data_IF_243451753967
#
_entry.id   IF_243451753967
#
_cell.length_a   1.000
_cell.length_b   1.000
_cell.length_c   1.000
_cell.angle_alpha   90.00
_cell.angle_beta   90.00
_cell.angle_gamma   90.00
#
_symmetry.space_group_name_H-M   'P 1'
#
loop_
_entity.id
_entity.type
_entity.pdbx_description
1 polymer ?
#
# COMPACT_ATOMS: atom_id res chain seq x y z
N UNK A 1 -8.51 -23.64 29.74
CA UNK A 1 -8.75 -21.96 29.12
C UNK A 1 -8.31 -22.00 27.85
N UNK A 2 -7.66 -22.08 26.93
CA UNK A 2 -9.20 -22.56 25.83
C UNK A 2 -9.04 -23.39 24.86
N UNK A 3 -9.56 -24.26 24.94
CA UNK A 3 -9.15 -25.58 23.56
C UNK A 3 -11.50 -25.19 23.07
N UNK A 4 -11.82 -23.69 22.43
CA UNK A 4 -12.71 -23.70 22.24
C UNK A 4 -13.08 -24.41 20.69
N UNK A 5 -14.02 -25.24 20.65
CA UNK A 5 -14.09 -26.32 19.61
C UNK A 5 -14.82 -25.88 18.23
N UNK A 6 -14.12 -25.19 17.37
CA UNK A 6 -14.47 -24.59 16.02
C UNK A 6 -14.77 -23.18 16.56
N UNK A 7 -14.19 -22.50 16.47
CA UNK A 7 -15.26 -20.67 16.14
C UNK A 7 -15.80 -20.92 14.31
N UNK A 8 -17.00 -21.58 14.91
CA UNK A 8 -17.95 -21.14 13.78
C UNK A 8 -17.69 -20.39 12.62
N UNK A 9 -16.63 -19.39 12.63
CA UNK A 9 -16.29 -18.61 11.55
C UNK A 9 -14.82 -18.69 11.11
N UNK A 10 -14.24 -19.95 12.15
CA UNK A 10 -12.92 -20.36 11.53
C UNK A 10 -12.53 -21.46 11.39
N UNK A 11 -12.70 -21.62 9.92
CA UNK A 11 -13.22 -23.33 9.38
C UNK A 11 -12.93 -23.06 7.62
N UNK A 12 -12.58 -24.23 6.95
CA UNK A 12 -12.70 -24.35 6.05
C UNK A 12 -13.76 -25.04 4.68
N UNK A 13 -15.02 -25.32 5.69
CA UNK A 13 -16.25 -25.24 4.72
C UNK A 13 -16.81 -24.64 4.04
N UNK A 14 -17.01 -23.17 3.94
CA UNK A 14 -17.43 -22.23 3.37
C UNK A 14 -16.34 -21.32 2.36
N UNK A 15 -16.18 -21.39 1.17
CA UNK A 15 -14.91 -20.24 0.77
C UNK A 15 -15.20 -19.01 1.63
N UNK A 16 -16.32 -18.47 2.25
CA UNK A 16 -16.32 -17.04 3.12
C UNK A 16 -15.57 -17.11 4.42
N UNK A 17 -16.09 -18.40 4.96
CA UNK A 17 -14.79 -18.59 6.10
C UNK A 17 -13.81 -19.39 6.00
N UNK A 18 -13.65 -19.59 4.64
CA UNK A 18 -11.51 -19.75 4.57
C UNK A 18 -11.36 -18.70 4.24
N UNK A 19 -11.91 -17.84 3.67
CA UNK A 19 -11.47 -16.61 3.09
C UNK A 19 -11.06 -15.59 5.01
N UNK A 20 -11.83 -15.78 5.95
CA UNK A 20 -11.68 -15.14 7.11
C UNK A 20 -11.01 -15.59 7.96
N UNK A 21 -10.86 -17.16 7.53
CA UNK A 21 -9.53 -18.17 8.33
C UNK A 21 -8.29 -17.57 7.82
N UNK A 22 -8.23 -17.90 7.04
CA UNK A 22 -6.96 -16.61 6.19
C UNK A 22 -6.47 -15.52 6.44
N UNK A 23 -7.51 -14.39 6.53
CA UNK A 23 -7.96 -13.45 6.90
C UNK A 23 -6.77 -13.19 8.45
N UNK A 24 -7.42 -13.80 9.41
CA UNK A 24 -6.80 -14.03 10.59
C UNK A 24 -5.43 -15.01 10.54
N UNK A 25 -5.14 -15.97 9.71
CA UNK A 25 -3.10 -16.14 9.61
C UNK A 25 -2.54 -14.81 9.14
N UNK A 26 -3.01 -14.27 8.24
CA UNK A 26 -2.59 -12.51 7.47
C UNK A 26 -1.93 -11.68 8.53
N UNK A 27 -3.07 -11.77 9.49
CA UNK A 27 -2.45 -10.42 10.75
C UNK A 27 -1.71 -11.31 11.63
N UNK A 28 -1.46 -12.79 11.77
CA UNK A 28 -0.31 -13.37 12.63
C UNK A 28 -1.66 -13.94 13.83
N UNK A 29 -2.58 -14.09 14.06
CA UNK A 29 -3.64 -14.83 15.31
C UNK A 29 -3.95 -16.02 14.88
N UNK A 30 -4.10 -16.69 15.48
CA UNK A 30 -4.47 -18.30 15.93
C UNK A 30 -3.82 -19.14 14.73
N UNK A 31 -2.92 -19.09 13.83
CA UNK A 31 -2.00 -19.51 12.97
C UNK A 31 -1.57 -20.86 13.58
N UNK A 32 -1.05 -20.67 14.49
CA UNK A 32 -0.06 -21.68 15.65
C UNK A 32 -0.85 -22.78 16.24
N UNK A 33 -2.60 -22.26 17.08
CA UNK A 33 -3.14 -23.10 17.58
C UNK A 33 -4.05 -24.30 16.23
N UNK A 34 -3.82 -23.46 15.24
CA UNK A 34 -5.51 -24.06 13.91
C UNK A 34 -4.10 -24.82 13.22
N UNK A 35 -2.60 -24.73 13.13
CA UNK A 35 -1.72 -25.64 12.78
C UNK A 35 -1.32 -26.68 13.74
N UNK A 36 -1.40 -26.87 14.74
CA UNK A 36 -1.40 -27.63 15.54
C UNK A 36 -2.70 -28.82 15.83
N UNK A 37 -3.78 -27.86 15.52
CA UNK A 37 -5.17 -28.44 15.50
C UNK A 37 -5.36 -29.86 14.43
N UNK A 38 -4.80 -28.74 13.15
CA UNK A 38 -5.26 -29.57 11.83
C UNK A 38 -4.33 -30.45 11.48
N UNK A 39 -2.75 -30.75 12.09
CA UNK A 39 -1.69 -31.49 11.83
C UNK A 39 -1.97 -32.53 12.89
N UNK A 40 -2.92 -32.50 13.90
CA UNK A 40 -2.78 -33.59 14.76
C UNK A 40 -4.42 -34.31 14.67
N UNK A 41 -5.42 -34.34 13.75
CA UNK A 41 -6.08 -34.36 13.08
C UNK A 41 -6.26 -34.69 11.31
N UNK A 42 -5.25 -36.53 11.31
CA UNK A 42 -5.10 -36.93 10.56
C UNK A 42 -6.49 -37.48 9.68
N UNK A 43 -6.82 -37.24 8.61
CA UNK A 43 -7.65 -37.49 7.53
C UNK A 43 -7.77 -39.26 7.51
N UNK A 44 -8.96 -39.92 7.17
CA UNK A 44 -9.34 -41.44 7.09
C UNK A 44 -7.80 -42.11 5.91
N UNK A 45 -7.99 -41.00 4.97
CA UNK A 45 -7.10 -41.07 3.56
C UNK A 45 -5.53 -41.17 3.88
N UNK A 46 -4.97 -40.15 4.79
CA UNK A 46 -3.93 -40.58 5.02
C UNK A 46 -2.99 -41.13 6.08
N UNK A 47 -4.56 -42.07 6.50
CA UNK A 47 -4.04 -42.80 7.95
C UNK A 47 -2.81 -43.30 8.07
N UNK A 48 -2.17 -44.25 6.73
CA UNK A 48 -1.36 -45.01 6.19
C UNK A 48 0.04 -44.06 6.34
N UNK A 49 -0.03 -43.10 5.86
CA UNK A 49 1.20 -41.75 5.64
C UNK A 49 0.73 -40.76 6.44
N UNK A 50 0.26 -40.95 7.16
CA UNK A 50 0.78 -39.58 8.30
C UNK A 50 1.58 -38.41 8.13
N UNK A 51 3.29 -38.94 7.97
CA UNK A 51 4.06 -37.64 7.30
C UNK A 51 3.63 -37.34 5.94
N UNK A 52 3.19 -37.83 4.95
CA UNK A 52 2.91 -37.28 3.93
C UNK A 52 1.53 -35.76 4.74
N UNK A 53 0.83 -35.99 5.33
CA UNK A 53 -0.15 -35.34 5.95
C UNK A 53 0.14 -33.93 6.93
N UNK A 54 1.55 -34.48 7.65
CA UNK A 54 2.05 -33.14 8.65
C UNK A 54 2.87 -32.54 7.56
N UNK A 55 3.43 -33.06 6.62
CA UNK A 55 4.46 -32.77 5.52
C UNK A 55 3.55 -31.51 4.53
N UNK A 56 2.46 -31.71 4.14
CA UNK A 56 1.70 -30.73 3.31
C UNK A 56 0.85 -29.77 4.26
N UNK A 57 0.38 -30.12 5.76
CA UNK A 57 0.00 -29.27 6.50
C UNK A 57 0.92 -28.24 6.89
N UNK A 58 1.92 -28.58 7.01
CA UNK A 58 3.38 -27.71 7.72
C UNK A 58 3.92 -26.69 6.21
N UNK A 59 3.96 -27.36 5.30
CA UNK A 59 4.15 -26.46 3.46
C UNK A 59 2.76 -25.88 3.25
N UNK A 60 1.79 -25.74 3.78
CA UNK A 60 0.48 -24.72 3.05
C UNK A 60 0.67 -23.68 4.46
N UNK A 61 0.88 -24.52 5.68
CA UNK A 61 0.56 -22.77 6.73
C UNK A 61 1.93 -22.14 6.47
N UNK A 62 3.08 -22.87 6.92
CA UNK A 62 4.49 -22.17 6.67
C UNK A 62 4.65 -21.16 5.55
N UNK A 63 4.20 -21.92 4.23
CA UNK A 63 4.15 -21.19 2.85
C UNK A 63 2.90 -19.79 2.80
N UNK A 64 2.05 -20.10 3.34
CA UNK A 64 1.41 -18.74 3.26
C UNK A 64 1.95 -18.00 4.24
N UNK A 65 2.25 -17.98 6.00
CA UNK A 65 2.31 -16.75 6.81
C UNK A 65 3.86 -16.30 5.86
N UNK A 66 4.64 -17.19 5.78
CA UNK A 66 6.41 -16.41 4.49
C UNK A 66 6.18 -15.68 3.46
N UNK A 67 4.69 -16.43 2.60
CA UNK A 67 4.32 -15.30 1.58
C UNK A 67 3.66 -14.23 1.69
N UNK A 68 2.34 -13.82 2.38
CA UNK A 68 1.89 -13.20 3.07
C UNK A 68 2.52 -12.00 3.96
N UNK A 69 3.81 -12.70 4.88
CA UNK A 69 4.10 -11.75 5.59
C UNK A 69 5.61 -10.87 4.60
N UNK A 70 5.60 -11.53 3.84
CA UNK A 70 6.74 -10.93 2.78
C UNK A 70 5.66 -9.52 1.72
N UNK A 71 4.69 -10.45 1.23
CA UNK A 71 3.72 -9.38 0.70
C UNK A 71 3.30 -8.37 1.31
N UNK A 72 3.06 -7.94 2.46
CA UNK A 72 2.54 -7.03 3.44
C UNK A 72 3.97 -6.41 3.51
N UNK A 73 4.91 -6.96 3.59
CA UNK A 73 6.25 -5.94 4.32
C UNK A 73 6.81 -5.05 2.96
N UNK A 74 6.72 -5.92 1.62
CA UNK A 74 6.69 -5.31 0.31
C UNK A 74 5.81 -4.09 -0.17
N UNK A 75 4.35 -4.27 0.15
CA UNK A 75 3.57 -3.26 0.16
C UNK A 75 3.51 -2.54 0.62
N UNK A 76 3.79 -2.48 2.16
CA UNK A 76 4.38 -1.87 3.15
C UNK A 76 5.50 -0.38 2.96
N UNK A 77 6.50 -1.15 2.75
CA UNK A 77 7.88 -0.83 2.06
C UNK A 77 7.01 0.50 0.94
N UNK A 78 6.78 -0.04 -0.09
CA UNK A 78 6.22 0.66 -0.98
C UNK A 78 5.44 2.10 -1.11
N UNK A 79 4.44 1.79 -0.17
CA UNK A 79 3.27 2.70 0.21
C UNK A 79 4.46 3.87 0.84
N UNK A 80 5.64 3.55 1.70
CA UNK A 80 6.03 3.99 3.05
C UNK A 80 7.26 4.98 2.30
N UNK A 81 7.48 4.75 1.21
CA UNK A 81 8.78 5.37 0.02
C UNK A 81 7.73 6.13 -0.99
N UNK A 82 6.68 5.97 -1.28
CA UNK A 82 6.16 6.73 -2.18
C UNK A 82 5.89 7.70 -0.99
N UNK A 83 4.97 7.46 0.02
CA UNK A 83 4.53 8.57 0.85
C UNK A 83 5.56 9.12 1.67
N UNK A 84 7.22 8.96 1.91
CA UNK A 84 8.08 9.48 2.08
C UNK A 84 8.66 11.00 0.72
N UNK A 85 8.87 10.12 -0.57
CA UNK A 85 8.92 11.26 -1.48
C UNK A 85 8.02 12.54 -1.69
N UNK A 86 6.68 11.96 -1.48
CA UNK A 86 5.43 13.29 -1.44
C UNK A 86 5.47 14.12 -0.16
N UNK A 87 6.25 13.92 0.94
CA UNK A 87 6.49 14.48 2.08
C UNK A 87 8.01 15.34 2.03
N UNK A 88 8.64 14.68 1.31
CA UNK A 88 10.18 15.38 1.30
C UNK A 88 9.92 16.37 0.48
N UNK A 89 10.13 17.65 0.48
CA UNK A 89 10.24 18.88 -0.55
C UNK A 89 11.30 18.97 -1.19
N UNK A 90 11.99 18.19 -0.95
CA UNK A 90 13.22 17.59 -1.72
C UNK A 90 12.95 16.78 -3.64
N UNK A 91 12.01 17.09 -3.89
CA UNK A 91 11.48 16.32 -5.24
C UNK A 91 12.23 17.57 -6.25
N UNK A 92 13.18 16.88 -6.94
CA UNK A 92 13.82 17.58 -8.28
C UNK A 92 13.32 18.43 -9.28
N UNK A 93 11.77 19.03 -8.81
CA UNK A 93 11.56 20.16 -9.04
C UNK A 93 10.86 21.29 -8.65
N UNK A 94 10.09 21.84 -9.04
CA UNK A 94 9.07 23.05 -8.30
C UNK A 94 8.41 22.55 -7.40
N UNK A 95 8.63 22.89 -5.87
CA UNK A 95 7.88 22.46 -5.03
C UNK A 95 6.81 23.03 -5.12
N UNK A 96 5.23 21.75 -4.38
CA UNK A 96 4.18 21.45 -4.96
C UNK A 96 3.90 23.26 -4.43
N UNK A 97 3.83 23.79 -3.24
CA UNK A 97 3.49 25.09 -2.73
C UNK A 97 4.05 26.64 -3.80
N UNK A 98 5.19 26.22 -4.87
CA UNK A 98 5.58 26.70 -5.47
C UNK A 98 4.60 26.92 -6.87
N UNK A 99 4.42 25.86 -7.43
CA UNK A 99 3.51 24.90 -8.52
C UNK A 99 2.44 25.70 -7.87
N UNK A 100 1.21 26.08 -6.93
CA UNK A 100 -0.03 26.25 -6.54
C UNK A 100 0.56 28.02 -6.14
N UNK A 101 1.27 28.27 -6.32
CA UNK A 101 2.01 30.02 -6.00
C UNK A 101 2.49 30.72 -7.40
N UNK A 102 2.16 29.78 -8.31
CA UNK A 102 2.58 30.13 -9.83
C UNK A 102 1.10 30.05 -10.71
N UNK A 103 0.32 29.11 -10.10
CA UNK A 103 -1.02 28.67 -10.49
C UNK A 103 -2.24 30.05 -10.69
N UNK A 104 -1.99 30.30 -8.47
CA UNK A 104 -2.55 31.52 -7.99
C UNK A 104 -2.14 32.80 -8.75
N UNK A 105 -1.28 32.94 -9.11
CA UNK A 105 -0.58 34.09 -10.09
C UNK A 105 -1.14 34.27 -11.07
N UNK A 106 -0.78 32.98 -12.31
CA UNK A 106 -0.92 32.94 -13.38
C UNK A 106 -2.60 32.84 -13.66
N UNK A 107 -3.68 32.58 -12.34
CA UNK A 107 -5.25 32.96 -13.08
C UNK A 107 -5.28 34.41 -12.59
N UNK A 108 -4.75 34.74 -11.92
CA UNK A 108 -5.16 36.43 -11.30
C UNK A 108 -4.54 37.41 -12.37
N UNK A 109 -3.66 36.68 -13.14
CA UNK A 109 -3.13 37.63 -14.12
C UNK A 109 -4.60 37.78 -15.39
N UNK A 110 -4.39 36.35 -15.78
CA UNK A 110 -5.76 36.01 -16.74
C UNK A 110 -6.69 35.65 -16.92
N UNK A 111 -7.22 36.33 -15.80
CA UNK A 111 -8.85 36.81 -15.44
C UNK A 111 -9.23 37.23 -16.37
N UNK A 112 -8.65 38.38 -16.76
CA UNK A 112 -8.59 39.73 -17.66
C UNK A 112 -8.54 39.46 -19.24
N UNK A 113 -7.84 38.04 -19.66
CA UNK A 113 -7.95 37.62 -21.31
C UNK A 113 -8.73 36.79 -21.70
N UNK A 114 -9.72 38.22 -22.76
CA UNK A 114 -10.27 37.26 -23.63
C UNK A 114 -9.90 36.39 -24.86
N UNK A 115 -10.31 34.96 -24.51
CA UNK A 115 -10.86 33.99 -25.22
C UNK A 115 -9.13 33.96 -26.44
N UNK A 116 -8.42 32.76 -26.25
CA UNK A 116 -7.53 32.61 -26.86
C UNK A 116 -6.21 33.55 -28.08
N UNK A 117 -5.56 34.30 -27.11
CA UNK A 117 -4.19 34.93 -27.76
C UNK A 117 -3.20 34.35 -26.59
N UNK A 118 -2.01 33.97 -26.69
CA UNK A 118 -1.02 33.89 -26.96
C UNK A 118 -0.28 34.74 -26.33
N UNK A 119 0.25 34.17 -24.90
CA UNK A 119 0.92 35.75 -24.20
C UNK A 119 2.09 36.59 -25.18
N UNK A 120 1.51 37.80 -24.96
CA UNK A 120 2.89 38.61 -25.49
C UNK A 120 3.86 38.97 -25.06
N UNK A 121 4.94 38.78 -25.49
CA UNK A 121 6.56 38.99 -24.85
C UNK A 121 6.30 40.21 -23.88
N UNK A 122 5.59 40.77 -24.22
CA UNK A 122 5.49 42.06 -22.80
C UNK A 122 4.95 41.71 -21.33
N UNK A 123 3.95 40.99 -22.42
CA UNK A 123 3.01 40.17 -20.82
C UNK A 123 3.73 38.98 -20.01
N UNK A 124 4.36 38.44 -20.95
CA UNK A 124 5.27 37.31 -20.54
C UNK A 124 6.66 37.92 -19.29
N UNK A 125 7.40 39.17 -19.91
CA UNK A 125 8.10 39.86 -18.84
C UNK A 125 7.66 40.38 -17.70
N UNK A 126 6.20 41.16 -17.95
CA UNK A 126 5.51 41.53 -16.65
C UNK A 126 4.87 40.46 -15.77
N UNK A 127 4.91 39.33 -16.64
CA UNK A 127 4.57 37.93 -15.36
C UNK A 127 5.94 37.64 -14.54
N UNK A 128 6.95 36.96 -15.32
CA UNK A 128 8.39 37.04 -15.14
C UNK A 128 8.80 37.32 -13.91
N UNK A 129 8.40 38.84 -14.02
CA UNK A 129 9.11 39.93 -12.96
C UNK A 129 8.11 39.91 -11.78
N UNK A 130 6.91 39.10 -11.56
CA UNK A 130 6.08 39.40 -10.63
C UNK A 130 6.18 38.26 -9.90
N UNK A 131 6.34 36.96 -10.11
CA UNK A 131 6.79 35.80 -9.86
C UNK A 131 7.41 35.69 -8.55
N UNK A 132 6.96 35.05 -7.32
CA UNK A 132 8.04 34.91 -6.36
C UNK A 132 9.37 35.02 -6.15
N UNK A 133 9.88 35.75 -5.68
CA UNK A 133 11.32 35.56 -5.53
C UNK A 133 12.01 33.97 -5.12
N UNK A 134 11.56 32.80 -4.61
CA UNK A 134 11.76 31.97 -4.66
C UNK A 134 11.89 30.94 -5.54
N UNK A 135 10.72 31.45 -6.84
CA UNK A 135 10.75 30.46 -8.56
C UNK A 135 11.72 31.21 -9.12
N UNK A 136 11.92 32.07 -8.94
CA UNK A 136 13.10 33.22 -9.73
C UNK A 136 14.69 32.76 -9.66
N UNK A 137 15.00 32.00 -8.78
CA UNK A 137 16.32 31.23 -7.97
C UNK A 137 16.71 31.12 -9.14
N UNK A 138 17.45 31.34 -10.27
CA UNK A 138 18.69 30.59 -10.83
C UNK A 138 19.81 30.39 -10.20
N UNK A 139 20.07 29.11 -9.88
CA UNK A 139 21.43 28.80 -8.65
C UNK A 139 22.52 29.49 -9.83
N UNK A 140 22.75 30.10 -9.41
CA UNK A 140 24.26 30.52 -9.12
C UNK A 140 25.43 29.85 -8.81
#
# INVERSE_FOLDING_TARGET
DHIDYGDKYKNFHNPWNSITTLFYFATGEDYADMYIMTRDTVPITFAQSKWIWEFLVFCMYFGYVLLMNFLVMNMFILVIVDSYELCSNDSIGLAQDEVLAFQSHWTKMTKNWKDNKSMDELELRKFLTSLPKSMTRVEE
#
